data_IF_669346458749
#
_entry.id   IF_669346458749
#
_cell.length_a   1.000
_cell.length_b   1.000
_cell.length_c   1.000
_cell.angle_alpha   90.00
_cell.angle_beta   90.00
_cell.angle_gamma   90.00
#
_symmetry.space_group_name_H-M   'P 1'
#
loop_
_entity.id
_entity.type
_entity.pdbx_description
1 polymer ?
#
# COMPACT_ATOMS: atom_id res chain seq x y z
N UNK A 1 12.03 18.73 -4.32
CA UNK A 1 12.58 19.44 -3.46
C UNK A 1 13.37 18.17 -2.08
N UNK A 2 14.44 18.08 -1.56
CA UNK A 2 14.69 17.28 -0.83
C UNK A 2 15.62 17.75 0.04
N UNK A 3 16.65 18.81 -0.40
CA UNK A 3 17.51 19.31 0.09
C UNK A 3 16.80 20.24 1.51
N UNK A 4 17.92 19.77 2.81
CA UNK A 4 17.70 20.14 4.24
C UNK A 4 16.23 19.29 4.48
N UNK A 5 15.57 18.89 4.06
CA UNK A 5 13.87 18.06 4.89
C UNK A 5 14.92 16.58 5.79
N UNK A 6 14.13 16.44 6.88
CA UNK A 6 14.38 15.70 7.91
C UNK A 6 15.19 14.09 7.17
N UNK A 7 15.98 13.57 7.54
CA UNK A 7 15.94 12.30 7.38
C UNK A 7 15.30 10.95 7.60
N UNK A 8 15.31 10.13 7.12
CA UNK A 8 14.11 9.09 7.18
C UNK A 8 13.83 8.46 8.59
N UNK A 9 15.01 8.12 9.05
CA UNK A 9 14.99 7.87 10.93
C UNK A 9 14.43 8.94 11.48
N UNK A 10 14.63 10.35 11.11
CA UNK A 10 13.77 11.39 11.73
C UNK A 10 12.43 11.58 11.22
N UNK A 11 12.04 11.05 9.98
CA UNK A 11 10.75 11.34 9.83
C UNK A 11 10.01 9.69 10.49
N UNK A 12 10.47 8.48 10.25
CA UNK A 12 9.83 7.57 10.73
C UNK A 12 9.46 7.70 12.53
N UNK A 13 10.35 8.45 12.92
CA UNK A 13 9.90 8.32 14.42
C UNK A 13 9.09 9.58 14.70
N UNK A 14 9.07 10.62 13.49
CA UNK A 14 7.42 11.70 13.96
C UNK A 14 6.13 11.00 13.29
N UNK A 15 6.63 10.00 12.18
CA UNK A 15 5.27 9.25 11.90
C UNK A 15 4.86 8.00 12.97
N UNK A 16 5.76 7.72 13.64
CA UNK A 16 5.56 6.63 14.90
C UNK A 16 4.61 7.37 16.14
N UNK A 17 5.71 8.97 16.59
CA UNK A 17 4.49 9.74 17.24
C UNK A 17 3.11 10.02 16.91
N UNK A 18 3.54 10.52 15.51
CA UNK A 18 1.80 10.34 15.33
C UNK A 18 0.57 9.36 14.97
N UNK A 19 1.43 8.54 14.68
CA UNK A 19 0.57 7.15 14.96
C UNK A 19 -0.51 6.83 16.17
N UNK A 20 0.58 6.70 17.39
CA UNK A 20 0.78 6.92 18.60
C UNK A 20 -0.36 7.79 19.34
N UNK A 21 -0.21 9.07 18.83
CA UNK A 21 -1.22 10.36 19.13
C UNK A 21 -2.88 10.05 18.45
N UNK A 22 -2.73 9.53 17.67
CA UNK A 22 -4.42 9.26 16.09
C UNK A 22 -4.56 8.00 17.41
N UNK A 23 -3.91 7.01 18.21
CA UNK A 23 -4.27 6.16 18.77
C UNK A 23 -4.31 5.10 17.84
N UNK A 24 -3.55 4.53 16.68
CA UNK A 24 -3.72 4.05 15.86
C UNK A 24 -2.40 2.43 16.20
N UNK A 25 -2.04 2.81 16.61
CA UNK A 25 -1.12 2.01 17.51
C UNK A 25 -1.85 0.52 18.29
N UNK A 26 -2.97 1.37 18.49
CA UNK A 26 -3.82 0.03 19.43
C UNK A 26 -5.07 -0.54 18.95
N UNK A 27 -5.11 0.67 17.64
CA UNK A 27 -6.76 0.06 17.29
C UNK A 27 -6.32 -1.36 16.01
N UNK A 28 -7.72 -1.32 15.52
CA UNK A 28 -8.01 -2.41 14.27
C UNK A 28 -7.57 -1.21 13.19
N UNK A 29 -6.43 -1.15 13.05
CA UNK A 29 -5.83 -0.38 11.28
C UNK A 29 -4.89 -1.61 10.38
N UNK A 30 -5.12 -1.16 9.03
CA UNK A 30 -4.41 -1.55 8.58
C UNK A 30 -3.78 -0.48 7.38
N UNK A 31 -2.16 -0.32 7.03
CA UNK A 31 -1.94 -0.14 6.02
C UNK A 31 -2.41 -0.42 4.79
N UNK A 32 -2.76 0.28 3.68
CA UNK A 32 -2.96 0.13 2.12
C UNK A 32 -2.27 0.66 1.50
N UNK A 33 -2.14 -0.05 0.48
CA UNK A 33 -0.45 0.01 -0.79
C UNK A 33 -1.48 -0.20 -2.45
N UNK A 34 -0.36 0.33 -3.36
CA UNK A 34 -0.87 -0.01 -4.60
C UNK A 34 0.52 -1.19 -5.34
N UNK A 35 0.30 -1.91 -4.60
CA UNK A 35 1.90 -2.99 -4.78
C UNK A 35 2.28 -3.53 -3.68
N UNK A 36 3.00 -4.25 -3.60
CA UNK A 36 4.17 -4.58 -2.36
C UNK A 36 5.57 -4.09 -2.23
N UNK A 37 5.47 -2.95 -3.02
CA UNK A 37 6.85 -2.48 -3.69
C UNK A 37 7.02 -1.49 -2.54
N UNK A 38 6.08 -0.59 -2.04
CA UNK A 38 6.46 0.13 -1.03
C UNK A 38 7.42 -0.13 0.44
N UNK A 39 6.00 -1.23 0.69
CA UNK A 39 6.52 -1.83 2.40
C UNK A 39 7.33 -2.92 2.14
N UNK A 40 7.18 -4.24 1.02
CA UNK A 40 7.89 -5.45 0.73
C UNK A 40 9.12 -5.23 0.40
N UNK A 41 9.90 -3.92 -0.71
CA UNK A 41 11.11 -3.77 -1.01
C UNK A 41 11.39 -2.34 -0.78
N UNK A 42 10.78 -1.15 -0.86
CA UNK A 42 11.51 0.04 -1.09
C UNK A 42 11.75 0.59 0.82
N UNK A 43 10.90 0.34 1.94
CA UNK A 43 10.85 0.55 2.76
C UNK A 43 12.02 -0.16 3.91
N UNK A 44 11.81 -1.54 3.56
CA UNK A 44 12.79 -2.76 4.10
C UNK A 44 14.55 -2.48 3.66
N UNK A 45 14.61 -2.01 2.05
CA UNK A 45 15.90 -1.72 1.26
C UNK A 45 16.62 -0.56 1.73
N UNK A 46 15.74 0.42 2.09
CA UNK A 46 16.17 1.79 2.62
C UNK A 46 16.66 1.77 4.21
N UNK A 47 16.03 0.96 5.24
CA UNK A 47 15.96 0.60 6.21
C UNK A 47 17.59 -0.08 6.70
N UNK A 48 17.16 -1.10 5.65
CA UNK A 48 18.79 -1.99 5.50
C UNK A 48 19.96 -1.05 5.28
N UNK A 49 20.19 -0.72 4.60
CA UNK A 49 21.10 0.85 3.77
C UNK A 49 21.73 1.72 4.80
N UNK A 50 20.74 1.83 5.78
CA UNK A 50 20.94 3.02 6.76
C UNK A 50 20.92 2.37 8.64
N UNK A 51 21.01 0.94 8.53
CA UNK A 51 20.93 0.37 9.46
C UNK A 51 19.89 0.78 10.65
N UNK A 52 18.51 0.85 9.87
CA UNK A 52 17.24 1.24 10.67
C UNK A 52 16.40 -0.19 10.97
N UNK A 53 15.92 0.25 11.93
CA UNK A 53 14.96 -1.19 12.40
C UNK A 53 13.69 -0.51 11.70
N UNK A 54 13.06 -1.62 10.74
CA UNK A 54 11.62 -1.66 10.18
C UNK A 54 10.63 -1.99 11.31
N UNK A 55 9.57 -0.57 12.27
CA UNK A 55 8.56 -1.05 12.95
C UNK A 55 7.44 -2.49 12.64
N UNK A 56 7.32 -3.16 13.69
CA UNK A 56 6.29 -4.28 13.22
C UNK A 56 4.66 -4.28 12.46
N UNK A 57 4.52 -2.97 12.91
CA UNK A 57 3.16 -2.51 11.86
C UNK A 57 3.50 -2.10 10.41
N UNK A 58 5.07 -2.14 9.90
CA UNK A 58 4.92 -2.13 8.32
C UNK A 58 4.88 -3.68 8.13
N UNK A 59 4.98 -4.74 8.37
CA UNK A 59 5.50 -5.74 7.91
C UNK A 59 4.38 -6.48 7.22
N UNK A 60 2.98 -5.64 7.78
CA UNK A 60 1.81 -6.45 6.74
C UNK A 60 0.80 -5.12 6.73
N UNK A 61 0.47 -5.77 5.33
CA UNK A 61 -0.52 -4.27 4.57
C UNK A 61 -1.75 -4.99 3.58
N UNK A 62 -2.21 -4.25 3.02
CA UNK A 62 -3.83 -4.51 2.32
C UNK A 62 -2.84 -3.87 0.60
N UNK A 63 -2.78 -5.07 -0.06
CA UNK A 63 -2.24 -4.31 -1.46
C UNK A 63 -3.47 -4.59 -2.52
N UNK A 64 -4.39 -3.58 -2.92
CA UNK A 64 -5.55 -3.23 -3.38
C UNK A 64 -5.58 -3.65 -4.64
N UNK A 65 -4.22 -4.19 -5.31
CA UNK A 65 -4.31 -4.73 -6.52
C UNK A 65 -4.83 -6.06 -6.04
N UNK A 66 -3.82 -6.96 -5.21
CA UNK A 66 -4.50 -8.47 -4.87
C UNK A 66 -6.15 -8.46 -4.31
N UNK A 67 -6.41 -6.97 -3.57
CA UNK A 67 -7.85 -7.16 -2.81
C UNK A 67 -8.69 -7.11 -4.41
N UNK A 68 -8.45 -6.23 -5.19
CA UNK A 68 -9.41 -5.89 -6.80
C UNK A 68 -9.66 -7.34 -7.49
N UNK A 69 -7.87 -8.06 -7.53
CA UNK A 69 -8.36 -9.48 -8.23
C UNK A 69 -8.99 -9.99 -7.38
N UNK A 70 -9.12 -10.48 -6.44
CA UNK A 70 -9.47 -11.72 -5.41
C UNK A 70 -11.22 -11.21 -6.10
N UNK A 71 -11.69 -9.62 -5.73
CA UNK A 71 -13.09 -9.56 -5.78
C UNK A 71 -13.28 -9.97 -7.65
N UNK A 72 -12.78 -9.74 -8.51
CA UNK A 72 -13.34 -9.19 -9.87
C UNK A 72 -12.54 -10.23 -10.75
N UNK A 73 -11.96 -11.31 -10.55
CA UNK A 73 -11.30 -12.32 -10.86
C UNK A 73 -9.89 -11.61 -12.10
N UNK A 74 -9.61 -10.21 -12.37
CA UNK A 74 -8.83 -9.63 -12.99
C UNK A 74 -7.51 -9.20 -12.32
N UNK A 75 -6.33 -9.27 -13.11
CA UNK A 75 -5.40 -8.05 -12.59
C UNK A 75 -5.31 -6.96 -13.23
N UNK A 76 -5.23 -6.13 -12.25
CA UNK A 76 -4.75 -4.12 -12.50
C UNK A 76 -3.48 -4.89 -12.25
N UNK A 77 -2.55 -4.09 -13.38
CA UNK A 77 -0.96 -3.75 -13.44
C UNK A 77 -0.75 -3.02 -12.02
N UNK A 78 -1.41 -1.52 -12.22
CA UNK A 78 -1.64 -0.67 -11.17
C UNK A 78 -2.40 0.44 -11.27
N UNK A 79 -1.97 1.56 -10.48
CA UNK A 79 -3.40 2.62 -10.67
C UNK A 79 -4.13 3.30 -11.77
N UNK A 80 -3.07 3.07 -12.38
CA UNK A 80 -3.48 3.89 -13.93
C UNK A 80 -4.88 2.56 -14.21
N UNK A 81 -4.78 1.24 -14.33
CA UNK A 81 -5.38 0.34 -14.56
C UNK A 81 -6.76 0.62 -14.05
N UNK A 82 -6.56 0.19 -12.88
CA UNK A 82 -7.24 0.76 -11.86
C UNK A 82 -8.40 1.75 -12.09
N UNK A 83 -7.59 2.75 -12.08
CA UNK A 83 -8.14 4.22 -12.35
C UNK A 83 -9.29 3.93 -14.02
N UNK A 84 -8.90 3.18 -14.43
CA UNK A 84 -9.62 2.89 -16.08
C UNK A 84 -10.95 2.39 -15.77
N UNK A 85 -10.75 1.14 -14.89
CA UNK A 85 -11.37 0.06 -14.22
C UNK A 85 -12.95 0.67 -14.03
N UNK A 86 -12.36 1.48 -12.63
CA UNK A 86 -13.24 2.06 -12.06
C UNK A 86 -13.99 3.57 -12.54
N UNK A 87 -13.43 4.30 -13.88
CA UNK A 87 -13.94 5.17 -14.75
C UNK A 87 -13.65 6.27 -13.62
N UNK A 88 -12.82 6.34 -13.25
CA UNK A 88 -11.82 7.49 -11.74
C UNK A 88 -11.10 8.32 -12.37
N UNK A 89 -11.12 9.47 -12.48
CA UNK A 89 -10.24 10.42 -12.40
C UNK A 89 -8.85 10.58 -11.32
N UNK A 90 -7.49 10.87 -12.04
CA UNK A 90 -6.25 10.89 -11.19
C UNK A 90 -6.46 12.45 -10.34
N UNK A 91 -6.90 11.58 -8.92
CA UNK A 91 -6.94 13.27 -8.17
C UNK A 91 -5.03 13.74 -8.11
N UNK A 92 -5.39 15.27 -8.67
CA UNK A 92 -3.78 15.68 -8.42
C UNK A 92 -2.88 15.65 -9.72
N UNK A 93 -1.35 15.50 -8.85
CA UNK A 93 -0.50 15.71 -9.76
C UNK A 93 0.43 14.07 -10.07
N UNK A 94 -0.05 13.69 -11.34
CA UNK A 94 0.95 12.31 -11.24
C UNK A 94 2.56 11.83 -10.58
N UNK A 95 2.65 11.08 -10.10
CA UNK A 95 3.31 10.77 -9.68
C UNK A 95 3.96 11.60 -8.20
N UNK A 96 2.86 12.26 -7.72
CA UNK A 96 3.22 13.12 -6.36
C UNK A 96 2.65 12.11 -5.42
N UNK A 97 3.47 11.93 -4.49
CA UNK A 97 3.16 10.56 -3.32
C UNK A 97 1.69 10.88 -2.73
N UNK A 98 1.95 12.29 -2.26
CA UNK A 98 0.19 12.53 -2.03
C UNK A 98 -1.65 12.49 -2.47
N UNK A 99 -1.10 12.86 -3.91
CA UNK A 99 -2.10 12.85 -4.88
C UNK A 99 -2.30 11.35 -5.25
N UNK A 100 -1.47 9.95 -5.18
CA UNK A 100 -1.47 8.78 -5.27
C UNK A 100 -2.17 8.65 -4.07
N UNK A 101 -1.70 8.54 -2.88
CA UNK A 101 -2.67 8.51 -1.47
C UNK A 101 -4.35 8.74 -1.85
N UNK A 102 -4.40 9.82 -2.23
CA UNK A 102 -5.97 10.37 -2.39
C UNK A 102 -6.33 9.40 -3.62
N UNK A 103 -5.70 9.18 -4.56
CA UNK A 103 -6.20 8.13 -6.28
C UNK A 103 -6.70 6.50 -4.96
N UNK A 104 -5.45 6.36 -4.09
CA UNK A 104 -5.47 4.47 -3.66
C UNK A 104 -6.69 5.25 -2.61
N UNK A 105 -6.79 6.23 -1.91
CA UNK A 105 -8.36 5.96 -0.98
C UNK A 105 -9.69 6.09 -1.73
N UNK A 106 -9.64 6.94 -2.83
CA UNK A 106 -10.92 6.75 -3.48
C UNK A 106 -10.94 5.47 -4.53
N UNK A 107 -10.10 4.46 -5.00
CA UNK A 107 -9.87 3.01 -5.63
C UNK A 107 -10.68 2.49 -4.41
N UNK A 108 -9.72 2.47 -3.30
CA UNK A 108 -10.05 1.58 -2.18
C UNK A 108 -11.36 1.76 -1.47
N UNK A 109 -12.23 3.04 -1.46
CA UNK A 109 -13.90 3.31 -1.61
C UNK A 109 -14.34 2.45 -2.69
N UNK A 110 -14.19 2.40 -3.35
CA UNK A 110 -14.88 2.06 -5.04
C UNK A 110 -14.79 0.71 -4.78
N UNK A 111 -13.65 -0.19 -4.55
CA UNK A 111 -13.58 -1.48 -4.02
C UNK A 111 -14.73 -1.63 -3.30
N UNK A 112 -14.37 -1.21 -1.92
CA UNK A 112 -15.21 -1.43 -0.49
C UNK A 112 -16.91 -1.29 -0.89
N UNK A 113 -17.80 -0.19 -1.55
CA UNK A 113 -18.68 0.07 -2.30
C UNK A 113 -19.03 -1.06 -3.04
N UNK A 114 -18.75 -2.04 -3.85
CA UNK A 114 -18.43 -3.00 -4.87
C UNK A 114 -19.20 -4.65 -3.42
N UNK A 115 -18.93 -4.09 -2.53
CA UNK A 115 -19.00 -5.63 -1.14
C UNK A 115 -17.66 -5.83 -0.68
N UNK A 116 -16.63 -5.53 -1.54
CA UNK A 116 -15.35 -6.44 -1.26
C UNK A 116 -15.08 -6.13 0.66
N UNK A 117 -14.83 -6.76 1.26
CA UNK A 117 -14.45 -6.97 2.49
C UNK A 117 -12.57 -7.56 2.34
N UNK A 118 -12.16 -6.44 2.54
CA UNK A 118 -10.27 -6.19 2.74
C UNK A 118 -10.00 -7.02 4.34
N UNK A 119 -9.40 -7.81 3.69
CA UNK A 119 -8.03 -8.62 4.82
C UNK A 119 -6.70 -8.48 4.10
N UNK A 120 -5.62 -8.48 5.24
CA UNK A 120 -4.24 -8.51 4.51
C UNK A 120 -4.04 -9.67 4.15
N UNK A 121 -3.21 -9.27 2.99
CA UNK A 121 -2.83 -9.82 1.81
C UNK A 121 -1.05 -9.34 1.19
N UNK A 122 -0.40 -8.66 1.82
CA UNK A 122 0.82 -8.16 1.84
C UNK A 122 1.77 -8.56 3.64
N UNK A 123 2.55 -8.97 3.03
CA UNK A 123 3.69 -9.31 4.48
C UNK A 123 5.17 -9.02 4.08
N UNK A 124 6.24 -8.65 4.87
CA UNK A 124 7.72 -8.88 4.35
C UNK A 124 7.89 -10.34 5.05
N UNK A 125 7.01 -10.77 5.97
CA UNK A 125 7.48 -12.35 6.35
C UNK A 125 6.31 -13.12 5.56
N UNK A 126 7.44 -14.40 5.47
CA UNK A 126 6.49 -15.41 4.37
C UNK A 126 6.88 -15.81 3.01
N UNK A 127 7.05 -17.14 2.43
CA UNK A 127 7.15 -17.79 1.47
C UNK A 127 6.20 -17.90 0.67
N UNK A 128 5.18 -17.45 0.79
CA UNK A 128 3.79 -17.40 0.25
C UNK A 128 3.90 -16.41 -1.11
N UNK A 129 4.60 -14.86 -1.21
CA UNK A 129 4.59 -14.35 -1.70
C UNK A 129 4.94 -14.49 -3.25
N UNK A 130 5.29 -15.89 -3.66
CA UNK A 130 5.31 -16.20 -4.49
C UNK A 130 4.54 -17.20 -5.21
N UNK A 131 3.45 -17.80 -4.44
CA UNK A 131 2.69 -19.15 -4.32
C UNK A 131 1.42 -18.23 -4.54
N UNK A 132 1.19 -18.18 -6.17
CA UNK A 132 0.16 -18.52 -6.61
C UNK A 132 -1.72 -18.57 -6.23
N UNK A 133 -2.18 -17.27 -5.82
CA UNK A 133 -3.19 -17.15 -6.23
C UNK A 133 -3.57 -16.87 -7.41
N UNK A 134 -2.90 -16.55 -8.58
CA UNK A 134 -2.80 -16.17 -10.07
C UNK A 134 -3.02 -17.42 -10.49
N UNK A 135 -3.01 -18.59 -10.62
CA UNK A 135 -3.90 -19.75 -11.31
C UNK A 135 -4.71 -19.30 -12.10
N UNK A 136 -4.89 -19.33 -13.06
CA UNK A 136 -6.10 -18.72 -13.46
C UNK A 136 -6.93 -17.13 -13.72
N UNK A 137 -6.18 -15.83 -13.79
CA UNK A 137 -6.31 -15.15 -13.71
C UNK A 137 -6.11 -14.04 -14.81
N UNK A 138 -7.16 -13.81 -15.79
CA UNK A 138 -6.84 -12.90 -16.69
C UNK A 138 -5.86 -11.53 -16.54
N UNK A 139 -4.92 -11.18 -16.81
CA UNK A 139 -4.38 -10.09 -17.09
C UNK A 139 -5.47 -9.02 -18.09
N UNK A 140 -5.49 -7.60 -17.71
CA UNK A 140 -6.11 -6.70 -18.51
C UNK A 140 -5.06 -6.12 -18.92
#
# INVERSE_FOLDING_TARGET
MVDKQPTIDDVLRQFHDWLSKEGLLNSRAAFVTCGDWDLGVMLPSEAENKGLVVPEYFKKWINIKKSYCEHSGTFAKGLKDLLNIYKLEHSGRLHSGIDDVKTICTITSAIGKEGYIYRINGSTSDENIRRRVFKNVTVQ
#
